data_IF_530107479866
#
_entry.id   IF_530107479866
#
_cell.length_a   1.000
_cell.length_b   1.000
_cell.length_c   1.000
_cell.angle_alpha   90.00
_cell.angle_beta   90.00
_cell.angle_gamma   90.00
#
_symmetry.space_group_name_H-M   'P 1'
#
loop_
_entity.id
_entity.type
_entity.pdbx_description
1 polymer ?
#
# COMPACT_ATOMS: atom_id res chain seq x y z
N UNK A 1 9.29 -8.38 3.42
CA UNK A 1 8.08 -7.83 3.82
C UNK A 1 8.34 -6.27 4.01
N UNK A 2 7.15 -5.55 3.81
CA UNK A 2 6.56 -4.63 3.49
C UNK A 2 6.41 -3.65 5.00
N UNK A 3 7.11 -2.74 5.07
CA UNK A 3 6.65 -2.09 6.66
C UNK A 3 7.58 -2.52 7.65
N UNK A 4 8.78 -2.53 7.09
CA UNK A 4 10.33 -2.94 8.46
C UNK A 4 11.20 -1.91 8.19
N UNK A 5 10.65 -0.86 8.65
CA UNK A 5 11.26 0.96 8.35
C UNK A 5 12.00 1.31 6.75
N UNK A 6 12.50 2.52 6.61
CA UNK A 6 13.01 2.77 5.31
C UNK A 6 12.13 3.34 4.97
N UNK A 7 12.85 3.63 3.38
CA UNK A 7 11.99 4.77 2.75
C UNK A 7 11.52 3.97 1.34
N UNK A 8 10.21 3.87 1.10
CA UNK A 8 9.77 3.30 -0.10
C UNK A 8 9.66 3.77 -1.37
N UNK A 9 9.78 3.27 -2.32
CA UNK A 9 9.54 3.84 -4.01
C UNK A 9 9.00 5.60 -3.94
N UNK A 10 8.27 6.03 -2.75
CA UNK A 10 7.49 7.12 -3.49
C UNK A 10 8.32 8.14 -2.42
N UNK A 11 9.35 8.06 -1.89
CA UNK A 11 10.32 8.29 -0.67
C UNK A 11 9.80 8.79 0.71
N UNK A 12 8.49 8.23 1.04
CA UNK A 12 7.94 7.91 2.04
C UNK A 12 8.52 7.15 2.70
N UNK A 13 8.39 7.03 3.83
CA UNK A 13 8.66 5.87 5.27
C UNK A 13 7.92 4.92 4.91
N UNK A 14 7.74 3.82 4.65
CA UNK A 14 7.28 2.41 4.72
C UNK A 14 6.20 1.78 5.48
N UNK A 15 6.73 2.44 7.09
CA UNK A 15 5.97 2.19 8.47
C UNK A 15 5.37 3.68 8.70
N UNK A 16 5.35 4.35 7.96
CA UNK A 16 4.42 5.51 8.23
C UNK A 16 3.68 6.03 7.36
N UNK A 17 2.55 5.99 7.04
CA UNK A 17 1.61 5.57 8.18
C UNK A 17 1.71 3.75 8.20
N UNK A 18 0.93 3.68 9.46
CA UNK A 18 0.89 2.15 10.05
C UNK A 18 0.39 1.56 9.18
N UNK A 19 -0.59 1.73 8.41
CA UNK A 19 -1.25 1.18 7.89
C UNK A 19 -1.23 1.84 6.45
N UNK A 20 -0.85 0.64 5.34
CA UNK A 20 -0.07 1.14 4.16
C UNK A 20 -0.29 0.33 2.81
N UNK A 21 0.10 0.35 1.91
CA UNK A 21 -0.01 -0.63 0.84
C UNK A 21 1.49 -0.38 -0.19
N UNK A 22 1.99 -1.03 -0.80
CA UNK A 22 2.62 -1.56 -1.58
C UNK A 22 1.74 -1.87 -3.20
N UNK A 23 2.22 -0.94 -4.20
CA UNK A 23 1.46 -1.03 -5.70
C UNK A 23 1.77 -1.97 -6.11
N UNK A 24 1.32 -2.55 -7.21
CA UNK A 24 1.98 -3.08 -8.95
C UNK A 24 3.49 -1.79 -9.41
N UNK A 25 4.09 -2.36 -9.68
CA UNK A 25 5.40 -1.18 -9.87
C UNK A 25 4.63 -0.89 -12.46
N UNK A 26 3.63 -1.95 -11.99
CA UNK A 26 3.26 -1.17 -13.74
C UNK A 26 1.99 -0.10 -13.39
N UNK A 27 1.83 0.63 -12.16
CA UNK A 27 1.08 1.71 -12.03
C UNK A 27 1.79 2.92 -11.69
N UNK A 28 3.01 2.46 -11.44
CA UNK A 28 3.96 4.38 -11.72
C UNK A 28 4.54 4.29 -13.15
N UNK A 29 4.41 5.91 -13.09
CA UNK A 29 4.87 6.51 -14.17
C UNK A 29 7.02 6.50 -14.20
N UNK A 30 7.00 5.87 -15.38
CA UNK A 30 8.51 6.17 -15.56
C UNK A 30 9.43 7.49 -15.49
N UNK A 31 8.43 8.17 -16.22
CA UNK A 31 8.66 9.35 -16.12
C UNK A 31 8.68 10.46 -14.98
N UNK A 32 8.30 9.84 -13.93
CA UNK A 32 7.69 10.73 -12.78
C UNK A 32 9.58 11.21 -12.15
N UNK A 33 9.29 12.64 -11.69
CA UNK A 33 10.71 12.97 -11.20
C UNK A 33 10.57 13.12 -9.41
N UNK A 34 11.85 13.12 -9.10
CA UNK A 34 12.06 13.44 -7.65
C UNK A 34 12.24 15.09 -7.71
N UNK A 35 11.19 15.33 -6.34
CA UNK A 35 11.10 17.02 -6.09
C UNK A 35 10.73 17.05 -4.54
N UNK A 36 11.38 18.29 -3.98
CA UNK A 36 11.76 18.43 -2.98
C UNK A 36 9.91 18.43 -2.02
N UNK A 37 10.20 18.06 -0.97
CA UNK A 37 8.74 17.79 -0.52
C UNK A 37 8.97 18.90 0.46
N UNK A 38 7.85 19.32 1.80
CA UNK A 38 7.53 20.19 2.73
C UNK A 38 7.69 19.34 3.98
N UNK A 39 7.94 18.26 3.76
CA UNK A 39 8.53 17.31 5.47
C UNK A 39 9.45 18.02 6.10
N UNK A 40 9.13 17.69 7.29
CA UNK A 40 10.21 18.42 8.46
C UNK A 40 11.63 17.86 8.33
N UNK A 41 12.18 16.92 7.52
CA UNK A 41 13.25 16.45 7.57
C UNK A 41 13.53 16.83 6.06
N UNK A 42 13.12 17.39 5.28
CA UNK A 42 13.48 18.06 3.84
C UNK A 42 13.52 16.93 2.48
N UNK A 43 13.27 15.39 2.90
CA UNK A 43 13.07 14.61 1.93
C UNK A 43 12.63 15.08 0.61
N UNK A 44 13.36 14.50 -0.70
CA UNK A 44 12.65 14.44 -1.79
C UNK A 44 11.53 13.59 -1.85
N UNK A 45 10.17 13.43 -2.74
CA UNK A 45 9.44 12.46 -2.93
C UNK A 45 8.86 11.95 -4.44
N UNK A 46 9.02 11.09 -4.64
CA UNK A 46 8.46 10.95 -6.19
C UNK A 46 7.04 11.61 -6.63
N UNK A 47 7.05 12.56 -7.47
CA UNK A 47 5.78 13.43 -7.96
C UNK A 47 5.43 12.33 -9.08
N UNK A 48 4.95 11.53 -8.65
CA UNK A 48 4.08 10.43 -9.49
C UNK A 48 2.69 10.12 -8.83
N UNK A 49 1.86 10.53 -9.72
CA UNK A 49 0.27 10.06 -9.33
C UNK A 49 -0.01 9.09 -7.61
N UNK A 50 0.75 8.12 -8.08
CA UNK A 50 0.24 6.85 -7.54
C UNK A 50 1.00 7.50 -5.92
N UNK A 51 1.99 7.88 -5.76
CA UNK A 51 2.64 8.21 -4.31
C UNK A 51 2.05 9.47 -3.87
N UNK A 52 1.54 10.11 -4.97
CA UNK A 52 1.09 11.68 -4.09
C UNK A 52 -0.55 12.00 -4.12
N UNK A 53 -1.90 11.26 -4.49
CA UNK A 53 -2.60 11.06 -4.57
C UNK A 53 -3.71 9.83 -4.60
N UNK A 54 -2.84 8.70 -4.65
CA UNK A 54 -3.93 7.24 -4.88
C UNK A 54 -3.49 6.79 -3.77
N UNK A 55 -4.82 5.93 -3.31
CA UNK A 55 -5.10 5.20 -1.90
C UNK A 55 -5.86 4.04 -2.77
N UNK A 56 -5.53 2.65 -1.98
CA UNK A 56 -6.13 1.65 -2.27
C UNK A 56 -7.27 0.81 -1.09
N UNK A 57 -8.52 0.90 -1.55
CA UNK A 57 -9.77 0.20 -1.14
C UNK A 57 -9.85 -1.08 -1.06
N UNK A 58 -9.32 -1.89 -0.15
CA UNK A 58 -9.12 -3.11 -0.13
C UNK A 58 -10.67 -3.25 0.76
N UNK A 59 -11.92 -4.24 0.23
CA UNK A 59 -12.72 -5.20 0.16
C UNK A 59 -12.57 -6.74 0.66
N UNK A 60 -12.59 -7.13 2.05
CA UNK A 60 -12.02 -8.61 2.01
C UNK A 60 -13.10 -9.08 3.26
N UNK A 61 -13.30 -10.34 3.21
CA UNK A 61 -14.13 -11.26 4.39
C UNK A 61 -12.68 -12.14 4.75
N UNK A 62 -12.46 -11.99 5.90
CA UNK A 62 -11.35 -12.83 6.67
C UNK A 62 -11.91 -14.57 6.78
N UNK A 63 -10.79 -14.82 6.92
CA UNK A 63 -11.29 -16.69 6.80
C UNK A 63 -11.86 -16.69 8.33
N UNK A 64 -13.11 -17.70 8.21
CA UNK A 64 -14.27 -17.70 9.75
C UNK A 64 -14.54 -16.74 9.39
N UNK A 65 -14.52 -15.38 8.94
CA UNK A 65 -15.50 -14.55 9.31
C UNK A 65 -16.74 -14.35 8.64
N UNK A 66 -17.66 -14.01 9.49
CA UNK A 66 -18.83 -13.75 8.77
C UNK A 66 -19.20 -12.50 7.72
N UNK A 67 -18.78 -11.95 7.96
CA UNK A 67 -18.80 -10.40 7.17
C UNK A 67 -17.43 -9.87 6.77
N UNK A 68 -17.90 -8.87 5.43
CA UNK A 68 -17.03 -8.50 4.99
C UNK A 68 -16.10 -7.19 5.42
N UNK A 69 -14.83 -6.55 5.47
CA UNK A 69 -15.07 -5.53 5.83
C UNK A 69 -13.62 -4.60 5.31
N UNK A 70 -14.08 -3.30 4.96
CA UNK A 70 -13.55 -2.36 3.83
C UNK A 70 -12.09 -1.65 4.89
N UNK A 71 -11.06 -1.35 4.26
CA UNK A 71 -9.84 -0.79 4.38
C UNK A 71 -9.17 0.33 2.98
N UNK A 72 -9.29 1.19 3.50
CA UNK A 72 -8.69 2.21 2.65
C UNK A 72 -7.11 2.54 3.13
N UNK A 73 -6.66 2.67 2.87
CA UNK A 73 -4.77 3.28 3.03
C UNK A 73 -4.18 4.06 1.50
N UNK A 74 -2.81 4.30 2.25
CA UNK A 74 -2.64 5.58 1.10
C UNK A 74 -1.42 4.29 0.35
N UNK A 75 -0.97 4.41 -0.61
CA UNK A 75 0.07 4.23 -1.50
C UNK A 75 1.63 4.51 -1.49
N UNK A 76 2.27 4.06 -0.41
CA UNK A 76 4.19 4.68 -0.04
C UNK A 76 5.06 3.96 -0.76
N UNK A 77 4.96 2.67 -1.37
CA UNK A 77 5.88 1.76 -1.70
C UNK A 77 5.34 1.13 -2.98
N UNK A 78 6.37 0.80 -3.67
CA UNK A 78 6.00 -0.94 -5.17
C UNK A 78 6.50 -1.79 -4.92
N UNK A 79 5.36 -2.72 -5.39
CA UNK A 79 6.22 -4.11 -5.06
C UNK A 79 6.40 -4.52 -6.97
N UNK A 80 7.56 -4.56 -7.84
CA UNK A 80 7.23 -5.14 -8.91
C UNK A 80 7.03 -6.05 -9.46
N UNK A 81 7.28 -7.39 -8.27
CA UNK A 81 6.55 -8.44 -8.95
C UNK A 81 4.59 -8.85 -8.99
N UNK A 82 4.31 -7.38 -8.30
CA UNK A 82 2.83 -7.84 -7.77
C UNK A 82 1.87 -6.97 -9.27
N UNK A 83 0.85 -8.07 -10.03
CA UNK A 83 0.18 -7.61 -10.54
C UNK A 83 -1.06 -6.51 -10.82
N UNK A 84 -1.61 -6.05 -11.45
CA UNK A 84 -2.42 -4.85 -10.91
C UNK A 84 -3.44 -5.26 -10.03
N UNK A 85 -3.98 -6.68 -9.87
CA UNK A 85 -4.97 -6.62 -8.94
C UNK A 85 -4.48 -7.49 -7.04
N UNK A 86 -3.14 -7.21 -7.67
CA UNK A 86 -1.93 -7.78 -6.24
C UNK A 86 -1.66 -6.34 -4.98
N UNK A 87 -2.10 -6.34 -4.21
CA UNK A 87 -1.22 -5.13 -3.31
C UNK A 87 -1.21 -5.86 -2.13
N UNK A 88 -0.03 -5.66 -1.97
CA UNK A 88 1.73 -5.94 -0.63
C UNK A 88 0.93 -4.67 0.63
N UNK A 89 0.36 -5.40 1.71
CA UNK A 89 0.04 -4.78 2.73
C UNK A 89 1.94 -4.42 3.78
N UNK A 90 1.25 -3.63 4.14
CA UNK A 90 2.02 -3.75 5.68
C UNK A 90 1.36 -4.63 6.63
N UNK A 91 2.01 -4.87 7.49
CA UNK A 91 1.62 -5.74 8.64
C UNK A 91 0.47 -5.30 9.62
N UNK A 92 0.30 -4.50 9.54
CA UNK A 92 -1.16 -3.44 10.52
C UNK A 92 -2.11 -3.52 9.64
N UNK A 93 -1.48 -2.98 8.02
CA UNK A 93 -2.97 -2.89 7.67
C UNK A 93 -3.65 -4.34 7.26
N UNK A 94 -2.83 -5.99 6.95
CA UNK A 94 -2.95 -6.98 6.94
C UNK A 94 -3.57 -7.90 7.72
N UNK A 95 -3.15 -7.93 8.63
CA UNK A 95 -3.88 -8.12 10.30
C UNK A 95 -5.66 -7.33 10.49
N UNK A 96 -5.23 -6.27 10.23
CA UNK A 96 -6.87 -5.33 10.26
C UNK A 96 -7.83 -5.94 9.50
N UNK A 97 -7.27 -6.44 8.46
CA UNK A 97 -8.15 -7.22 7.03
C UNK A 97 -8.33 -8.91 7.61
N UNK A 98 -7.25 -9.35 8.01
CA UNK A 98 -7.14 -10.84 8.35
C UNK A 98 -6.79 -11.25 10.08
N UNK A 99 -7.07 -10.80 10.84
CA UNK A 99 -6.83 -10.79 12.15
C UNK A 99 -5.74 -12.58 12.91
N UNK A 100 -6.50 -13.10 12.09
CA UNK A 100 -5.84 -14.53 12.29
C UNK A 100 -4.22 -14.84 11.04
N UNK A 101 -4.05 -13.81 10.72
CA UNK A 101 -2.60 -13.64 10.19
C UNK A 101 -3.27 -14.62 8.28
N UNK A 102 -4.40 -15.39 8.00
CA UNK A 102 -4.19 -16.11 6.88
C UNK A 102 -3.47 -17.47 6.72
N UNK A 103 -3.08 -17.42 5.59
CA UNK A 103 -2.54 -18.61 4.94
C UNK A 103 -1.73 -18.17 4.24
N UNK A 104 -0.14 -17.72 5.07
CA UNK A 104 1.53 -17.18 4.91
C UNK A 104 1.32 -15.74 4.85
N UNK A 105 0.29 -15.43 5.38
CA UNK A 105 0.12 -14.05 5.06
C UNK A 105 -0.50 -13.28 3.98
N UNK A 106 -1.05 -14.32 3.46
CA UNK A 106 -1.84 -14.52 1.92
C UNK A 106 -3.40 -13.66 1.96
N UNK A 107 -4.46 -13.29 1.90
CA UNK A 107 -5.52 -13.13 1.74
C UNK A 107 -6.24 -13.27 0.28
N UNK A 108 -6.94 -13.94 0.02
CA UNK A 108 -7.61 -14.24 -1.51
C UNK A 108 -8.79 -13.81 -1.54
N UNK A 109 -9.30 -12.92 -2.76
CA UNK A 109 -10.86 -12.71 -3.08
C UNK A 109 -11.48 -11.98 -2.67
N UNK A 110 -10.41 -10.92 -2.48
CA UNK A 110 -10.41 -9.37 -1.61
C UNK A 110 -10.29 -8.44 -3.41
N UNK A 111 -11.38 -7.48 -3.65
CA UNK A 111 -12.25 -6.54 -3.92
C UNK A 111 -10.92 -5.50 -4.13
N UNK A 112 -10.33 -4.97 -5.02
CA UNK A 112 -8.97 -3.90 -4.97
C UNK A 112 -9.33 -2.58 -5.91
N UNK A 113 -9.69 -1.77 -5.35
CA UNK A 113 -10.14 -0.44 -5.89
C UNK A 113 -9.19 0.36 -5.70
N UNK A 114 -8.38 1.31 -6.63
CA UNK A 114 -7.33 2.14 -6.64
C UNK A 114 -8.35 3.38 -6.89
N UNK A 115 -8.15 4.75 -5.67
CA UNK A 115 -9.26 5.98 -5.86
C UNK A 115 -7.86 6.99 -5.35
N UNK A 116 -8.74 8.23 -5.41
CA UNK A 116 -8.00 9.21 -4.92
C UNK A 116 -7.80 9.50 -3.42
N UNK A 117 -6.89 9.55 -3.09
CA UNK A 117 -7.10 10.27 -1.59
C UNK A 117 -7.32 11.78 -1.94
#
# INVERSE_FOLDING_TARGET
MYGIGGRGACGLDTDAPTKSAAASGSLFNNSAQWVPSCLKDKRSVLNDPICMSKCVKITYKCVGCSTAKTLTVPINNRCNECPINHVDLSNEAFLWLEPQGGTVGIGKDATITYINC
#
